data_IF_810043597389
#
_entry.id   IF_810043597389
#
_cell.length_a   1.000
_cell.length_b   1.000
_cell.length_c   1.000
_cell.angle_alpha   90.00
_cell.angle_beta   90.00
_cell.angle_gamma   90.00
#
_symmetry.space_group_name_H-M   'P 1'
#
loop_
_entity.id
_entity.type
_entity.pdbx_description
1 polymer ?
#
# COMPACT_ATOMS: atom_id res chain seq x y z
N UNK A 1 -14.80 -34.43 -23.79
CA UNK A 1 -15.09 -33.48 -25.36
C UNK A 1 -13.73 -32.40 -25.01
N UNK A 2 -12.60 -32.57 -25.63
CA UNK A 2 -11.01 -31.59 -25.34
C UNK A 2 -12.16 -30.15 -25.62
N UNK A 3 -11.91 -29.15 -24.62
CA UNK A 3 -12.42 -27.75 -24.71
C UNK A 3 -10.91 -27.39 -25.59
N UNK A 4 -10.38 -27.18 -26.87
CA UNK A 4 -9.35 -26.52 -27.60
C UNK A 4 -9.30 -25.00 -27.03
N UNK A 5 -8.18 -24.45 -26.55
CA UNK A 5 -8.11 -23.25 -25.82
C UNK A 5 -8.25 -22.35 -27.68
N UNK A 6 -8.75 -21.05 -27.60
CA UNK A 6 -8.55 -20.28 -28.66
C UNK A 6 -8.35 -18.87 -27.90
N UNK A 7 -7.82 -18.12 -28.92
CA UNK A 7 -7.66 -16.99 -28.82
C UNK A 7 -8.94 -15.79 -28.68
N UNK A 8 -8.96 -15.41 -28.04
CA UNK A 8 -10.29 -14.19 -27.42
C UNK A 8 -10.37 -13.47 -28.80
N UNK A 9 -9.44 -12.70 -28.87
CA UNK A 9 -9.22 -11.59 -29.84
C UNK A 9 -9.46 -12.49 -31.54
N UNK A 10 -8.71 -13.38 -31.98
CA UNK A 10 -8.22 -13.80 -33.30
C UNK A 10 -8.61 -15.47 -33.52
N UNK A 11 -9.42 -16.16 -32.41
CA UNK A 11 -10.00 -17.57 -32.42
C UNK A 11 -8.41 -18.33 -33.00
N UNK A 12 -7.62 -17.95 -33.28
CA UNK A 12 -6.32 -18.86 -33.29
C UNK A 12 -6.47 -20.37 -32.60
N UNK A 13 -6.54 -21.64 -32.51
CA UNK A 13 -6.59 -22.05 -31.66
C UNK A 13 -5.16 -23.32 -31.53
N UNK A 14 -4.03 -22.89 -32.53
CA UNK A 14 -2.75 -23.67 -33.10
C UNK A 14 -2.08 -22.96 -32.51
N UNK A 15 -1.45 -22.09 -31.74
CA UNK A 15 -1.13 -20.98 -31.48
C UNK A 15 -0.34 -21.28 -29.57
N UNK A 16 0.93 -20.67 -29.56
CA UNK A 16 0.76 -20.67 -28.15
C UNK A 16 0.27 -19.37 -27.28
N UNK A 17 -0.95 -19.82 -26.72
CA UNK A 17 -1.79 -19.11 -25.69
C UNK A 17 -1.70 -18.70 -24.46
N UNK A 18 -1.64 -16.96 -24.25
CA UNK A 18 -1.07 -16.67 -23.06
C UNK A 18 -2.16 -16.15 -22.35
N UNK A 19 -2.52 -16.33 -21.08
CA UNK A 19 -3.49 -16.18 -20.27
C UNK A 19 -3.38 -14.79 -19.91
N UNK A 20 -4.98 -13.94 -19.76
CA UNK A 20 -4.74 -12.54 -19.26
C UNK A 20 -3.96 -12.64 -18.03
N UNK A 21 -2.89 -11.78 -17.51
CA UNK A 21 -2.51 -11.71 -16.57
C UNK A 21 -3.28 -11.21 -14.77
N UNK A 22 -4.52 -10.91 -15.57
CA UNK A 22 -5.69 -10.31 -14.85
C UNK A 22 -6.61 -11.42 -14.29
N UNK A 23 -7.68 -11.98 -15.21
CA UNK A 23 -8.36 -12.71 -14.68
C UNK A 23 -8.12 -14.17 -15.01
N UNK A 24 -6.67 -14.57 -15.45
CA UNK A 24 -6.36 -16.09 -16.18
C UNK A 24 -7.84 -16.57 -17.42
N UNK A 25 -9.06 -15.99 -17.15
CA UNK A 25 -10.02 -16.78 -17.94
C UNK A 25 -10.12 -16.89 -19.46
N UNK A 26 -9.39 -15.47 -20.18
CA UNK A 26 -9.27 -15.29 -21.50
C UNK A 26 -7.91 -15.55 -21.87
N UNK A 27 -7.51 -16.50 -23.20
CA UNK A 27 -5.88 -16.90 -23.59
C UNK A 27 -6.13 -15.54 -25.40
N UNK A 28 -4.79 -15.37 -25.17
CA UNK A 28 -4.15 -14.55 -26.15
C UNK A 28 -3.08 -14.88 -27.13
N UNK A 29 -3.11 -15.32 -28.44
CA UNK A 29 -1.90 -15.31 -28.81
C UNK A 29 -0.67 -14.50 -28.57
N UNK A 30 -0.47 -13.08 -28.49
CA UNK A 30 0.05 -12.31 -28.19
C UNK A 30 -0.69 -11.00 -27.78
N UNK A 31 0.65 -9.79 -27.40
CA UNK A 31 0.17 -8.47 -26.61
C UNK A 31 -1.39 -7.76 -27.62
N UNK A 32 -0.61 -8.07 -28.92
CA UNK A 32 -1.59 -7.43 -29.26
C UNK A 32 -2.78 -7.42 -29.70
N UNK A 33 -3.40 -8.94 -29.52
CA UNK A 33 -4.48 -9.89 -29.81
C UNK A 33 -5.04 -9.03 -28.08
N UNK A 34 -4.77 -9.26 -27.45
CA UNK A 34 -4.90 -8.90 -25.61
C UNK A 34 -5.73 -7.59 -25.67
N UNK A 35 -4.35 -6.82 -26.35
CA UNK A 35 -4.79 -4.90 -26.44
C UNK A 35 -6.06 -4.38 -27.61
N UNK A 36 -6.08 -5.12 -28.08
CA UNK A 36 -7.19 -4.55 -29.16
C UNK A 36 -8.73 -5.37 -28.41
N UNK A 37 -8.38 -6.63 -27.92
CA UNK A 37 -10.11 -7.17 -27.13
C UNK A 37 -10.19 -6.42 -25.69
N UNK A 38 -8.79 -5.45 -25.24
CA UNK A 38 -9.09 -4.72 -23.92
C UNK A 38 -10.32 -3.82 -23.48
N UNK A 39 -10.87 -3.32 -24.71
CA UNK A 39 -12.10 -2.48 -24.69
C UNK A 39 -13.54 -3.32 -24.30
N UNK A 40 -13.76 -4.37 -24.71
CA UNK A 40 -14.72 -5.36 -24.12
C UNK A 40 -14.32 -5.98 -23.23
N UNK A 41 -12.99 -6.60 -23.35
CA UNK A 41 -12.64 -7.55 -22.10
C UNK A 41 -12.67 -7.13 -20.88
N UNK A 42 -11.89 -5.30 -20.61
CA UNK A 42 -11.79 -5.14 -19.39
C UNK A 42 -13.02 -4.86 -18.37
N UNK A 43 -14.48 -5.20 -19.22
CA UNK A 43 -15.57 -5.25 -18.43
C UNK A 43 -15.97 -6.33 -17.66
N UNK A 44 -15.53 -7.42 -18.34
CA UNK A 44 -16.17 -8.75 -17.70
C UNK A 44 -14.62 -9.43 -17.00
N UNK A 45 -13.09 -8.84 -16.90
CA UNK A 45 -12.02 -9.21 -16.69
C UNK A 45 -12.20 -9.19 -15.13
N UNK A 46 -12.61 -8.43 -14.29
CA UNK A 46 -12.78 -8.41 -13.20
C UNK A 46 -13.84 -9.29 -12.45
N UNK A 47 -14.69 -9.82 -12.95
CA UNK A 47 -15.70 -11.10 -12.65
C UNK A 47 -15.59 -12.21 -12.53
N UNK A 48 -14.51 -12.80 -13.49
CA UNK A 48 -14.13 -14.57 -13.44
C UNK A 48 -13.21 -14.78 -12.26
N UNK A 49 -12.34 -14.15 -11.32
CA UNK A 49 -11.50 -14.84 -10.48
C UNK A 49 -12.01 -15.05 -9.53
N UNK A 50 -13.39 -15.37 -9.15
CA UNK A 50 -14.05 -15.86 -7.87
C UNK A 50 -14.16 -17.14 -7.95
N UNK A 51 -14.26 -18.24 -8.82
CA UNK A 51 -14.40 -19.51 -8.69
C UNK A 51 -13.63 -20.59 -8.78
N UNK A 52 -12.00 -20.29 -9.00
CA UNK A 52 -11.68 -21.47 -9.27
C UNK A 52 -10.54 -21.64 -8.16
N UNK A 53 -10.68 -21.28 -6.85
CA UNK A 53 -9.57 -21.75 -5.76
C UNK A 53 -10.06 -21.91 -4.25
N UNK A 54 -11.62 -23.04 -4.30
CA UNK A 54 -11.96 -23.60 -2.84
C UNK A 54 -11.69 -24.83 -3.32
N UNK A 55 -9.92 -25.24 -1.89
CA UNK A 55 -9.52 -25.99 -1.25
C UNK A 55 -7.91 -25.24 -1.10
N UNK A 56 -7.56 -25.10 -0.23
CA UNK A 56 -6.58 -24.88 0.63
C UNK A 56 -6.71 -24.33 1.86
N UNK A 57 -7.70 -24.71 3.07
CA UNK A 57 -7.22 -24.61 4.24
C UNK A 57 -6.32 -23.91 4.90
N UNK A 58 -5.67 -22.83 5.73
CA UNK A 58 -5.02 -22.52 6.87
C UNK A 58 -5.67 -21.24 7.55
N UNK A 59 -6.26 -21.18 8.54
CA UNK A 59 -6.22 -20.65 9.72
C UNK A 59 -6.63 -19.34 9.23
N UNK A 60 -7.30 -18.50 8.47
CA UNK A 60 -7.70 -17.21 9.12
C UNK A 60 -8.35 -16.80 9.71
N UNK A 61 -7.67 -16.43 11.28
CA UNK A 61 -8.35 -15.57 12.57
C UNK A 61 -9.01 -14.12 11.38
N UNK A 62 -10.17 -14.57 12.20
CA UNK A 62 -11.16 -13.47 11.80
C UNK A 62 -10.98 -12.34 12.65
N UNK A 63 -9.76 -11.91 13.44
CA UNK A 63 -9.32 -10.84 14.22
C UNK A 63 -8.03 -10.57 14.24
N UNK A 64 -7.74 -9.20 14.10
CA UNK A 64 -6.48 -9.11 13.89
C UNK A 64 -6.13 -8.38 14.94
N UNK A 65 -4.93 -8.97 15.57
CA UNK A 65 -4.86 -8.69 16.85
C UNK A 65 -3.19 -7.71 17.10
N UNK A 66 -3.01 -6.80 17.14
CA UNK A 66 -1.70 -5.84 16.28
C UNK A 66 -0.44 -6.07 17.50
N UNK A 67 0.30 -7.19 16.88
CA UNK A 67 1.48 -7.63 17.29
C UNK A 67 2.17 -6.21 18.15
N UNK A 68 3.44 -6.28 18.65
CA UNK A 68 4.43 -5.45 19.48
C UNK A 68 5.30 -4.98 17.89
N UNK A 69 5.22 -4.51 17.68
CA UNK A 69 6.13 -3.71 16.59
C UNK A 69 7.51 -3.61 16.93
N UNK A 70 8.64 -4.21 16.32
CA UNK A 70 10.27 -4.78 16.74
C UNK A 70 11.23 -3.07 17.10
N UNK A 71 10.26 -2.34 16.22
CA UNK A 71 11.27 -1.17 16.25
C UNK A 71 10.43 0.30 16.65
N UNK A 72 9.39 -0.16 17.39
CA UNK A 72 8.37 1.33 18.06
C UNK A 72 8.20 1.03 19.42
N UNK A 73 8.85 1.90 20.32
CA UNK A 73 8.57 1.49 21.97
C UNK A 73 7.60 1.74 21.96
N UNK A 74 6.27 2.65 21.96
CA UNK A 74 5.15 2.24 22.32
C UNK A 74 4.36 1.65 21.36
N UNK A 75 3.47 0.18 22.15
CA UNK A 75 2.91 -0.86 21.47
C UNK A 75 1.38 -0.11 21.57
N UNK A 76 0.81 -0.24 20.54
CA UNK A 76 -0.96 0.72 19.81
C UNK A 76 -1.19 -0.61 19.35
N UNK A 77 -2.38 -1.37 20.34
CA UNK A 77 -3.33 -2.23 20.48
C UNK A 77 -4.47 -2.10 19.43
N UNK A 78 -4.72 -1.10 18.80
CA UNK A 78 -5.82 -0.56 18.01
C UNK A 78 -4.89 0.65 16.84
N UNK A 79 -4.46 0.19 16.03
CA UNK A 79 -3.48 1.19 15.18
C UNK A 79 -4.68 1.51 14.18
N UNK A 80 -5.13 0.39 14.09
CA UNK A 80 -6.61 0.87 13.09
C UNK A 80 -7.99 2.11 13.13
N UNK A 81 -7.62 1.88 14.59
CA UNK A 81 -8.83 2.43 15.06
C UNK A 81 -8.57 4.14 15.42
N UNK A 82 -7.14 4.13 15.62
CA UNK A 82 -6.07 5.61 15.49
C UNK A 82 -5.94 6.03 14.68
N UNK A 83 -5.49 5.45 13.20
CA UNK A 83 -5.69 6.11 12.14
C UNK A 83 -7.03 6.24 11.49
N UNK A 84 -8.04 5.66 11.88
CA UNK A 84 -9.18 6.57 11.20
C UNK A 84 -9.58 7.26 12.20
N UNK A 85 -9.22 8.23 13.51
CA UNK A 85 -9.26 8.81 14.20
C UNK A 85 -8.89 9.88 13.97
N UNK A 86 -7.76 9.60 12.73
CA UNK A 86 -6.58 10.84 13.33
C UNK A 86 -5.72 11.17 13.95
N UNK A 87 -5.38 9.68 14.94
CA UNK A 87 -4.91 10.02 16.52
C UNK A 87 -3.78 9.31 16.43
N UNK A 88 -3.34 8.75 14.98
CA UNK A 88 -2.42 7.39 15.58
C UNK A 88 -0.88 7.94 15.76
N UNK A 89 -0.58 9.36 15.79
CA UNK A 89 0.69 10.03 16.51
C UNK A 89 0.73 10.59 17.65
N UNK A 90 -0.17 10.79 17.62
CA UNK A 90 -1.18 11.80 18.93
C UNK A 90 -0.04 11.61 20.29
N UNK A 91 -0.48 10.32 20.62
CA UNK A 91 0.29 9.72 21.76
C UNK A 91 1.73 8.98 21.53
N UNK A 92 2.32 8.64 20.54
CA UNK A 92 3.87 8.19 20.38
C UNK A 92 4.61 8.89 21.03
N UNK A 93 5.59 8.78 21.16
CA UNK A 93 6.93 9.13 21.66
C UNK A 93 7.55 9.66 20.14
N UNK A 94 8.81 10.42 20.45
CA UNK A 94 9.49 11.47 19.34
C UNK A 94 10.24 10.83 18.38
N UNK A 95 10.87 9.83 18.76
CA UNK A 95 11.72 8.45 17.92
C UNK A 95 10.45 7.77 17.34
N UNK A 96 9.26 7.19 17.91
CA UNK A 96 8.50 6.58 17.11
C UNK A 96 7.29 7.18 15.83
N UNK A 97 7.08 8.93 15.94
CA UNK A 97 6.43 9.28 15.34
C UNK A 97 7.64 9.87 14.44
N UNK A 98 8.59 10.43 14.35
CA UNK A 98 9.50 9.82 13.16
C UNK A 98 9.84 9.31 12.69
N UNK A 99 10.17 8.16 13.17
CA UNK A 99 10.17 6.69 12.01
C UNK A 99 8.67 6.95 11.38
N UNK A 100 7.82 6.71 11.83
CA UNK A 100 6.29 6.44 10.92
C UNK A 100 5.87 7.43 10.31
N UNK A 101 6.33 9.05 10.30
CA UNK A 101 6.22 10.02 9.22
C UNK A 101 7.31 9.67 8.44
N UNK A 102 8.52 9.66 8.54
CA UNK A 102 9.63 9.28 7.22
C UNK A 102 9.32 7.76 6.51
N UNK A 103 8.85 6.95 7.16
CA UNK A 103 8.42 5.55 6.55
C UNK A 103 7.67 5.35 5.43
N UNK A 104 6.59 6.06 6.15
CA UNK A 104 4.73 6.58 5.91
C UNK A 104 4.76 6.78 4.61
N UNK A 105 6.06 7.89 4.24
CA UNK A 105 6.29 9.02 3.10
C UNK A 105 7.39 8.58 2.23
N UNK A 106 7.86 7.64 3.03
CA UNK A 106 8.73 7.17 1.89
C UNK A 106 8.08 5.36 1.31
N UNK A 107 6.90 4.94 1.97
CA UNK A 107 6.40 4.11 1.29
C UNK A 107 5.87 4.40 0.39
N UNK A 108 4.80 5.71 0.86
CA UNK A 108 4.22 6.24 -0.43
C UNK A 108 4.99 7.01 -1.40
N UNK A 109 5.61 7.34 -1.35
CA UNK A 109 6.62 7.48 -2.92
C UNK A 109 6.98 6.42 -3.41
N UNK A 110 7.34 5.21 -3.09
CA UNK A 110 7.48 3.96 -3.97
C UNK A 110 6.27 3.65 -4.30
N UNK A 111 5.15 3.12 -3.32
CA UNK A 111 4.00 3.03 -4.57
C UNK A 111 3.18 4.00 -5.62
N UNK A 112 3.56 4.88 -5.20
CA UNK A 112 3.31 6.15 -6.63
C UNK A 112 4.42 6.16 -7.56
N UNK A 113 5.76 5.86 -7.39
CA UNK A 113 6.59 5.42 -8.53
C UNK A 113 6.22 4.27 -8.85
N UNK A 114 5.66 3.52 -8.39
CA UNK A 114 5.25 2.29 -9.01
C UNK A 114 3.52 2.01 -9.53
N UNK A 115 2.56 2.81 -9.50
CA UNK A 115 1.42 2.93 -10.28
C UNK A 115 1.12 4.08 -10.65
N UNK A 116 1.93 4.73 -10.48
CA UNK A 116 1.38 6.24 -10.98
C UNK A 116 3.20 7.16 -11.47
N UNK A 117 2.33 7.08 -12.88
CA UNK A 117 3.41 7.75 -13.98
C UNK A 117 3.66 9.15 -13.20
N UNK A 118 4.35 9.91 -12.64
CA UNK A 118 4.40 10.76 -12.07
C UNK A 118 6.16 11.59 -12.21
N UNK A 119 6.32 12.52 -12.38
CA UNK A 119 7.24 13.12 -13.00
C UNK A 119 7.50 14.41 -11.94
N UNK A 120 6.73 14.74 -10.73
CA UNK A 120 6.78 15.83 -10.11
C UNK A 120 5.73 15.43 -8.50
N UNK A 121 6.81 15.63 -7.56
CA UNK A 121 7.62 16.22 -7.18
C UNK A 121 9.43 16.49 -7.27
N UNK A 122 9.93 16.46 -7.49
CA UNK A 122 11.61 16.21 -7.71
C UNK A 122 11.59 15.75 -6.35
N UNK A 123 12.17 14.24 -6.21
CA UNK A 123 12.46 13.26 -5.05
C UNK A 123 13.52 12.03 -5.83
N UNK A 124 13.73 11.51 -4.76
CA UNK A 124 14.61 10.17 -5.42
C UNK A 124 13.71 9.09 -6.26
N UNK A 125 12.59 9.25 -6.55
CA UNK A 125 12.05 8.58 -7.53
C UNK A 125 11.93 9.32 -9.15
N UNK A 126 11.75 10.69 -8.90
CA UNK A 126 12.12 11.28 -10.46
C UNK A 126 13.26 12.38 -10.63
N UNK A 127 14.44 11.26 -10.10
CA UNK A 127 16.26 11.25 -10.47
C UNK A 127 16.62 12.62 -9.24
N UNK A 128 16.21 13.19 -8.55
CA UNK A 128 16.81 13.76 -7.55
C UNK A 128 17.85 12.87 -6.38
N UNK A 129 18.87 12.90 -5.82
CA UNK A 129 19.55 13.05 -4.76
C UNK A 129 18.69 12.45 -3.44
N UNK A 130 17.82 12.72 -3.37
CA UNK A 130 17.08 12.71 -1.73
C UNK A 130 15.59 12.98 -2.29
N UNK A 131 14.84 12.75 -1.26
CA UNK A 131 13.42 12.98 -1.17
C UNK A 131 13.25 14.12 0.13
N UNK A 132 14.05 14.93 0.16
CA UNK A 132 14.18 15.82 1.66
C UNK A 132 12.81 17.14 1.46
N UNK A 133 13.36 17.67 0.08
CA UNK A 133 12.37 18.43 -0.41
C UNK A 133 10.86 18.26 0.29
N UNK A 134 10.01 17.50 -0.97
CA UNK A 134 8.92 17.03 -0.96
C UNK A 134 8.20 16.29 0.51
N UNK A 135 9.52 15.70 1.55
CA UNK A 135 9.45 15.34 2.45
C UNK A 135 8.85 16.59 3.50
N UNK A 136 9.53 17.82 3.47
CA UNK A 136 8.93 18.99 4.51
C UNK A 136 7.50 19.28 4.38
N UNK A 137 7.40 19.43 2.74
CA UNK A 137 5.64 19.41 2.39
C UNK A 137 4.65 18.75 3.13
N UNK A 138 5.68 17.36 3.25
CA UNK A 138 4.01 16.10 3.82
C UNK A 138 4.31 16.37 5.24
N UNK A 139 5.28 16.62 5.65
CA UNK A 139 5.27 17.31 7.40
C UNK A 139 4.41 18.86 7.56
N UNK A 140 4.59 19.72 6.66
CA UNK A 140 3.86 20.76 6.89
C UNK A 140 2.27 20.22 6.67
N UNK A 141 2.02 19.49 5.55
CA UNK A 141 0.75 18.79 5.27
C UNK A 141 -0.11 18.49 6.90
N UNK A 142 0.82 17.52 7.46
CA UNK A 142 0.24 16.69 8.27
C UNK A 142 0.16 17.55 9.65
N UNK A 143 1.38 18.51 9.54
CA UNK A 143 0.88 19.80 10.78
C UNK A 143 -0.43 20.21 11.05
N UNK A 144 -1.09 21.02 9.42
CA UNK A 144 -2.30 21.64 8.89
C UNK A 144 -3.64 20.51 9.36
N UNK A 145 -3.32 19.31 8.84
CA UNK A 145 -4.31 18.19 9.92
C UNK A 145 -4.16 18.23 11.05
N UNK A 146 -3.39 18.44 12.11
CA UNK A 146 -3.74 18.37 13.47
C UNK A 146 -3.72 16.98 13.64
N UNK A 147 -2.81 16.09 12.80
CA UNK A 147 -2.42 14.72 12.94
C UNK A 147 -1.07 14.28 13.56
N UNK A 148 -0.43 15.62 13.98
CA UNK A 148 0.79 15.61 14.54
C UNK A 148 0.69 15.66 16.31
N UNK A 149 1.37 15.25 17.18
CA UNK A 149 1.44 14.96 18.57
C UNK A 149 1.52 16.54 19.22
N UNK A 150 0.53 17.00 20.39
CA UNK A 150 0.85 18.08 20.79
C UNK A 150 2.02 18.86 21.22
N UNK A 151 3.02 17.76 21.55
CA UNK A 151 4.62 18.20 21.91
C UNK A 151 5.02 18.58 20.60
N UNK A 152 4.31 18.80 19.57
CA UNK A 152 5.31 18.97 18.06
C UNK A 152 5.35 20.43 18.14
N UNK A 153 6.15 20.80 17.39
CA UNK A 153 6.61 22.45 17.17
C UNK A 153 7.67 22.58 15.61
N UNK A 154 7.99 23.72 15.17
CA UNK A 154 8.46 24.05 14.31
C UNK A 154 10.18 23.42 14.58
N UNK A 155 10.66 23.50 15.83
CA UNK A 155 11.51 23.09 15.93
C UNK A 155 12.17 21.01 15.84
N UNK A 156 10.42 20.70 16.08
CA UNK A 156 10.52 19.39 15.94
C UNK A 156 10.42 18.77 14.40
N UNK A 157 9.82 20.05 13.61
CA UNK A 157 9.67 19.64 12.25
C UNK A 157 11.09 19.74 11.57
N UNK A 158 11.85 20.51 12.06
CA UNK A 158 13.67 20.24 11.24
C UNK A 158 14.13 19.25 11.75
N UNK A 159 13.86 18.55 12.98
CA UNK A 159 14.67 17.53 13.70
C UNK A 159 14.17 16.25 13.15
N UNK A 160 12.92 16.11 13.35
CA UNK A 160 12.21 15.04 11.91
C UNK A 160 13.06 15.44 10.71
N UNK A 161 13.11 16.12 9.73
CA UNK A 161 13.47 16.43 8.67
C UNK A 161 15.31 15.80 8.54
N UNK A 162 15.68 15.99 9.43
CA UNK A 162 17.48 15.74 9.77
C UNK A 162 17.44 14.44 10.41
N UNK A 163 16.52 13.99 10.71
CA UNK A 163 16.48 12.85 11.18
C UNK A 163 16.51 11.75 9.75
N UNK A 164 15.20 11.90 8.63
CA UNK A 164 15.21 11.28 7.63
C UNK A 164 16.41 11.82 6.78
N UNK A 165 16.79 12.70 6.97
CA UNK A 165 18.83 12.54 6.53
C UNK A 165 19.85 12.02 6.74
N UNK A 166 19.66 11.03 8.07
CA UNK A 166 20.68 10.50 8.70
C UNK A 166 20.74 9.77 8.17
N UNK A 167 22.03 8.48 8.88
CA UNK A 167 22.17 7.17 8.01
C UNK A 167 21.60 5.97 8.31
N UNK A 168 20.20 6.18 9.21
CA UNK A 168 19.50 4.90 9.65
C UNK A 168 18.57 4.26 8.53
N UNK A 169 18.33 3.41 9.01
CA UNK A 169 16.47 2.58 8.65
C UNK A 169 15.93 3.81 7.57
N UNK A 170 15.26 4.94 8.27
CA UNK A 170 14.64 5.76 7.55
C UNK A 170 15.26 6.80 6.58
N UNK A 171 16.10 6.26 6.04
CA UNK A 171 17.05 7.60 5.23
C UNK A 171 16.05 7.79 3.70
N UNK A 172 15.66 9.29 3.69
CA UNK A 172 15.06 10.20 2.62
C UNK A 172 15.72 9.82 1.28
N UNK A 173 16.81 8.79 1.10
CA UNK A 173 17.93 9.16 0.05
C UNK A 173 18.14 7.36 -0.19
N UNK A 174 17.17 6.53 0.54
CA UNK A 174 17.00 4.71 0.08
C UNK A 174 15.19 4.82 -0.09
N UNK A 175 15.36 3.64 -1.02
CA UNK A 175 14.16 3.44 -1.75
C UNK A 175 14.01 2.39 -0.12
N UNK A 176 12.39 2.13 -0.09
CA UNK A 176 11.76 1.48 0.22
C UNK A 176 10.83 0.36 -0.51
N UNK A 177 10.84 -0.80 -0.29
CA UNK A 177 9.49 -2.02 -0.61
C UNK A 177 8.78 -2.57 0.17
N UNK A 178 7.52 -3.00 0.24
CA UNK A 178 6.25 -3.23 1.21
C UNK A 178 7.31 -4.31 1.56
N UNK A 179 8.00 -5.19 1.71
CA UNK A 179 8.85 -6.35 1.96
C UNK A 179 9.90 -6.15 2.77
N UNK A 180 10.58 -4.70 2.43
CA UNK A 180 11.83 -3.98 3.69
C UNK A 180 10.43 -3.87 5.23
N UNK A 181 9.66 -2.93 4.81
CA UNK A 181 8.42 -2.80 5.86
C UNK A 181 8.24 -3.55 7.05
N UNK A 182 7.78 -4.73 6.20
CA UNK A 182 7.21 -5.87 6.63
C UNK A 182 8.40 -6.55 7.81
N UNK A 183 9.27 -6.64 7.25
CA UNK A 183 10.91 -7.03 7.84
C UNK A 183 11.22 -6.48 9.08
N UNK A 184 11.08 -4.59 8.81
CA UNK A 184 11.75 -3.86 10.20
C UNK A 184 10.77 -3.68 11.10
N UNK A 185 9.54 -3.86 10.84
CA UNK A 185 8.47 -3.59 12.17
C UNK A 185 7.79 -4.82 11.94
N UNK A 186 8.03 -5.91 11.89
CA UNK A 186 7.70 -7.45 12.06
C UNK A 186 5.82 -7.43 11.82
N UNK A 187 5.54 -6.85 11.50
CA UNK A 187 4.09 -7.01 11.23
C UNK A 187 3.59 -7.03 9.48
N UNK A 188 2.87 -7.91 9.03
CA UNK A 188 2.69 -8.27 7.47
C UNK A 188 1.22 -7.05 7.70
N UNK A 189 0.73 -6.50 8.50
CA UNK A 189 -0.13 -4.73 8.34
C UNK A 189 0.68 -3.38 8.79
N UNK A 190 1.68 -3.88 8.70
CA UNK A 190 2.52 -1.88 8.72
C UNK A 190 2.70 -1.50 7.75
N UNK A 191 2.65 -1.98 6.84
CA UNK A 191 2.81 -1.08 5.31
C UNK A 191 1.15 -0.74 4.86
N UNK A 192 0.24 -0.98 5.14
CA UNK A 192 -1.23 -0.96 5.66
C UNK A 192 -1.25 0.15 6.59
N UNK A 193 -1.12 0.17 7.62
CA UNK A 193 -1.21 1.03 8.70
C UNK A 193 -0.46 2.41 8.01
N UNK A 194 1.13 2.49 7.61
CA UNK A 194 1.82 3.33 7.00
C UNK A 194 1.03 3.98 5.82
N UNK A 195 0.65 3.35 5.02
CA UNK A 195 -0.64 3.92 3.57
C UNK A 195 -1.43 4.92 4.49
N UNK A 196 -2.57 4.19 5.19
CA UNK A 196 -3.25 4.76 5.50
C UNK A 196 -3.08 6.06 6.50
N UNK A 197 -1.89 6.00 6.87
CA UNK A 197 -1.00 7.04 7.83
C UNK A 197 -0.60 8.23 6.69
N UNK A 198 0.03 8.30 5.18
CA UNK A 198 0.28 9.06 4.18
C UNK A 198 -1.60 9.20 3.56
N UNK A 199 -2.50 8.63 3.60
CA UNK A 199 -3.50 8.94 3.13
C UNK A 199 -3.81 10.44 3.79
N UNK A 200 -3.79 10.09 4.99
CA UNK A 200 -4.42 10.86 6.22
C UNK A 200 -3.76 12.61 6.04
N UNK A 201 -2.65 12.37 6.11
CA UNK A 201 -1.88 13.30 5.39
C UNK A 201 -1.67 14.33 4.08
N UNK A 202 -1.77 13.05 2.79
CA UNK A 202 -1.98 14.10 1.90
C UNK A 202 -3.38 14.22 1.55
N UNK A 203 -4.39 13.47 2.26
CA UNK A 203 -5.81 13.84 2.38
C UNK A 203 -5.85 12.95 1.14
N UNK A 204 -5.97 11.78 0.29
CA UNK A 204 -5.97 11.25 -0.83
C UNK A 204 -5.23 9.91 -0.61
N UNK A 205 -6.26 8.39 -1.57
CA UNK A 205 -5.23 7.57 -1.63
C UNK A 205 -4.84 7.48 -2.86
N UNK A 206 -4.01 6.60 -2.62
CA UNK A 206 -3.24 6.47 -4.17
C UNK A 206 -4.08 6.06 -5.33
N UNK A 207 -3.34 6.38 -6.82
CA UNK A 207 -4.45 6.48 -8.02
C UNK A 207 -5.78 7.42 -7.95
N UNK A 208 -5.77 7.98 -7.06
CA UNK A 208 -7.34 8.79 -6.87
C UNK A 208 -7.96 7.52 -6.02
N UNK A 209 -8.02 7.01 -5.61
CA UNK A 209 -8.78 5.93 -4.97
C UNK A 209 -8.89 6.49 -3.44
N UNK A 210 -10.46 6.00 -2.91
CA UNK A 210 -10.81 6.19 -1.80
C UNK A 210 -10.48 5.23 -0.35
N UNK A 211 -9.80 5.30 0.35
CA UNK A 211 -9.32 4.64 1.12
C UNK A 211 -10.22 4.54 2.11
N UNK A 212 -11.23 4.99 2.22
CA UNK A 212 -12.34 4.74 3.36
C UNK A 212 -13.20 3.33 3.52
N UNK A 213 -13.43 3.07 1.87
CA UNK A 213 -13.71 1.55 2.39
C UNK A 213 -12.76 0.72 3.14
N UNK A 214 -11.96 0.60 2.76
CA UNK A 214 -10.52 -0.07 3.13
C UNK A 214 -10.11 0.28 4.68
N UNK A 215 -10.37 1.45 5.03
CA UNK A 215 -10.28 1.91 6.40
C UNK A 215 -11.09 1.53 7.55
N UNK A 216 -12.36 1.42 7.24
CA UNK A 216 -13.53 0.90 8.08
C UNK A 216 -13.47 -0.47 8.14
N UNK A 217 -12.84 -1.37 6.96
CA UNK A 217 -12.89 -2.73 6.95
C UNK A 217 -11.89 -3.03 8.26
N UNK A 218 -10.72 -2.21 8.05
CA UNK A 218 -9.56 -2.13 9.16
C UNK A 218 -9.90 -2.27 10.36
N UNK A 219 -10.51 -1.35 10.48
CA UNK A 219 -11.36 -1.21 12.24
C UNK A 219 -12.02 -2.36 12.28
N UNK A 220 -12.70 -2.77 11.32
CA UNK A 220 -14.22 -3.97 11.94
C UNK A 220 -12.96 -5.15 12.25
N UNK A 221 -11.93 -5.49 11.53
CA UNK A 221 -11.22 -6.45 11.67
C UNK A 221 -10.13 -6.72 13.36
N UNK A 222 -10.06 -5.52 13.55
CA UNK A 222 -9.36 -5.31 14.60
C UNK A 222 -10.26 -4.76 15.98
N UNK A 223 -11.49 -5.15 15.47
CA UNK A 223 -12.47 -4.68 16.61
C UNK A 223 -13.53 -6.23 16.74
N UNK A 224 -12.70 -7.52 15.92
CA UNK A 224 -13.45 -9.02 15.94
C UNK A 224 -14.36 -8.77 15.28
N UNK A 225 -14.78 -7.90 14.14
CA UNK A 225 -15.63 -8.17 13.21
C UNK A 225 -15.04 -8.92 12.14
N UNK A 226 -15.81 -9.80 11.33
CA UNK A 226 -15.52 -10.87 10.30
C UNK A 226 -14.94 -9.77 9.21
N UNK A 227 -13.39 -10.46 9.30
CA UNK A 227 -12.84 -10.11 8.37
C UNK A 227 -12.74 -10.31 6.95
N UNK A 228 -14.22 -10.46 6.33
CA UNK A 228 -14.55 -11.27 5.15
C UNK A 228 -13.28 -10.95 4.00
N UNK A 229 -13.27 -12.20 3.05
CA UNK A 229 -12.88 -12.50 2.11
C UNK A 229 -11.90 -11.87 0.98
N UNK A 230 -12.52 -10.12 1.16
CA UNK A 230 -12.26 -9.49 0.40
C UNK A 230 -10.63 -8.97 0.59
N UNK A 231 -9.91 -9.20 1.04
CA UNK A 231 -8.28 -9.37 1.62
C UNK A 231 -7.33 -10.12 0.25
N UNK A 232 -8.12 -10.22 -0.54
CA UNK A 232 -7.21 -11.33 -1.87
C UNK A 232 -7.02 -10.20 -3.23
N UNK A 233 -7.79 -9.03 -3.41
CA UNK A 233 -7.28 -8.70 -4.15
C UNK A 233 -6.59 -6.84 -3.98
N UNK A 234 -5.82 -6.60 -3.12
CA UNK A 234 -4.84 -5.65 -2.96
C UNK A 234 -3.93 -6.15 -1.99
N UNK A 235 -3.56 -7.27 -1.31
CA UNK A 235 -2.03 -8.10 -0.91
C UNK A 235 -1.15 -8.55 -1.86
N UNK A 236 -1.90 -8.79 -2.74
CA UNK A 236 -1.15 -9.31 -4.25
C UNK A 236 -0.21 -8.41 -4.76
N UNK A 237 0.23 -7.82 -4.40
CA UNK A 237 1.34 -6.72 -5.25
C UNK A 237 2.74 -7.38 -4.47
N UNK A 238 2.83 -8.41 -4.16
CA UNK A 238 3.88 -9.36 -3.90
C UNK A 238 3.95 -10.64 -4.48
N UNK A 239 4.14 -10.65 -5.96
CA UNK A 239 3.78 -11.86 -6.93
C UNK A 239 5.16 -11.05 -8.36
N UNK A 240 5.87 -9.91 -8.04
CA UNK A 240 7.25 -10.86 -9.00
C UNK A 240 8.63 -10.04 -8.20
#
# INVERSE_FOLDING_TARGET
MESTRSCANCKKTDVDLKACSKCKTAHYCGRDCQKTDWKSHKKVCSTAAQSAFVQGAAEHSTTYSAPRLKTIEKHEPKPFTKLDQGAYLRDRPEADTFKLLVDSFRLREADEFQFETKTQPQSLYTGAADSTAPFRQYVAQAWNKKLLPAWWNDAKTLECVAFGEGDAWSDLRKRVTKADVIKRYGDDKMPMQLRMLAEAVYGRGLMGQDGTMMRKQMVMMENGGPGDGMMSSMLSLNAR
#
